data_IF_578139665138
#
_entry.id   IF_578139665138
#
_cell.length_a   1.000
_cell.length_b   1.000
_cell.length_c   1.000
_cell.angle_alpha   90.00
_cell.angle_beta   90.00
_cell.angle_gamma   90.00
#
_symmetry.space_group_name_H-M   'P 1'
#
loop_
_entity.id
_entity.type
_entity.pdbx_description
1 polymer ?
#
# COMPACT_ATOMS: atom_id res chain seq x y z
N UNK A 1 -17.63 -13.88 5.01
CA UNK A 1 -16.27 -13.52 4.08
C UNK A 1 -15.98 -12.23 4.58
N UNK A 2 -14.81 -11.64 5.06
CA UNK A 2 -14.75 -10.07 4.97
C UNK A 2 -14.13 -9.55 3.46
N UNK A 3 -15.46 -8.30 3.40
CA UNK A 3 -14.95 -7.84 2.30
C UNK A 3 -13.08 -7.48 1.45
N UNK A 4 -12.45 -7.05 2.60
CA UNK A 4 -11.06 -6.40 2.03
C UNK A 4 -10.29 -8.04 2.10
N UNK A 5 -11.01 -9.18 2.05
CA UNK A 5 -10.37 -10.94 1.16
C UNK A 5 -10.91 -10.98 0.40
N UNK A 6 -12.10 -10.68 -0.07
CA UNK A 6 -12.68 -10.83 -1.62
C UNK A 6 -12.14 -10.10 -2.72
N UNK A 7 -11.79 -8.58 -1.72
CA UNK A 7 -11.03 -7.72 -2.52
C UNK A 7 -9.57 -8.16 -2.92
N UNK A 8 -8.91 -8.82 -2.67
CA UNK A 8 -7.82 -9.39 -3.17
C UNK A 8 -6.39 -8.81 -1.85
N UNK A 9 -6.67 -8.14 -0.84
CA UNK A 9 -6.09 -6.88 0.33
C UNK A 9 -5.42 -7.61 1.73
N UNK A 10 -4.52 -8.19 1.44
CA UNK A 10 -3.47 -8.27 2.86
C UNK A 10 -4.22 -7.70 4.08
N UNK A 11 -4.07 -8.01 5.12
CA UNK A 11 -4.68 -7.88 6.31
C UNK A 11 -4.06 -6.53 6.68
N UNK A 12 -2.12 -6.32 6.39
CA UNK A 12 -1.39 -5.16 6.64
C UNK A 12 -1.81 -4.13 5.79
N UNK A 13 -2.11 -4.63 4.86
CA UNK A 13 -2.37 -3.70 3.83
C UNK A 13 -3.77 -2.66 4.15
N UNK A 14 -4.68 -3.51 4.30
CA UNK A 14 -5.95 -3.39 4.74
C UNK A 14 -5.83 -2.34 5.97
N UNK A 15 -5.15 -2.79 6.93
CA UNK A 15 -5.03 -1.52 8.35
C UNK A 15 -4.13 -0.62 8.25
N UNK A 16 -3.32 -0.38 7.04
CA UNK A 16 -2.44 0.72 6.59
C UNK A 16 -2.98 1.74 5.75
N UNK A 17 -4.37 1.25 5.00
CA UNK A 17 -5.34 2.04 4.90
C UNK A 17 -6.04 2.74 5.62
N UNK A 18 -6.92 2.24 6.50
CA UNK A 18 -7.01 2.73 7.80
C UNK A 18 -6.97 3.54 8.56
N UNK A 19 -5.45 3.11 8.77
CA UNK A 19 -4.32 4.09 9.64
C UNK A 19 -4.49 5.43 8.60
N UNK A 20 -4.09 5.38 7.47
CA UNK A 20 -4.15 6.60 6.92
C UNK A 20 -4.84 7.39 6.55
N UNK A 21 -6.32 6.94 6.48
CA UNK A 21 -7.74 7.70 6.54
C UNK A 21 -7.82 8.04 7.79
N UNK A 22 -7.79 7.72 8.79
CA UNK A 22 -7.45 8.21 10.45
C UNK A 22 -6.79 9.21 10.84
N UNK A 23 -5.68 8.96 10.33
CA UNK A 23 -4.98 10.03 10.76
C UNK A 23 -5.27 11.69 9.64
N UNK A 24 -6.17 11.54 8.69
CA UNK A 24 -6.29 12.79 7.27
C UNK A 24 -7.96 13.09 8.73
N UNK A 25 -8.54 12.54 9.10
CA UNK A 25 -9.06 13.23 9.46
C UNK A 25 -9.38 13.35 11.20
N UNK A 26 -8.24 13.85 11.37
CA UNK A 26 -7.54 14.24 12.46
C UNK A 26 -7.48 15.63 12.63
N UNK A 27 -7.99 16.36 13.53
CA UNK A 27 -7.64 17.70 13.26
C UNK A 27 -5.65 18.29 13.81
N UNK A 28 -5.36 17.60 14.12
CA UNK A 28 -4.03 18.19 14.29
C UNK A 28 -3.52 17.05 13.17
N UNK A 29 -3.30 17.01 12.15
CA UNK A 29 -2.43 16.79 10.60
C UNK A 29 -1.00 16.85 11.25
N UNK A 30 -0.35 15.72 11.77
CA UNK A 30 0.41 15.15 12.77
C UNK A 30 0.99 14.36 11.49
N UNK A 31 2.10 15.28 10.74
CA UNK A 31 2.62 15.17 9.37
C UNK A 31 2.79 13.62 9.24
N UNK A 32 1.43 12.76 8.69
CA UNK A 32 2.10 11.36 8.73
C UNK A 32 3.16 11.06 7.86
N UNK A 33 3.04 9.68 8.28
CA UNK A 33 4.24 8.86 7.30
C UNK A 33 4.62 9.12 6.15
N UNK A 34 5.81 9.00 5.80
CA UNK A 34 6.16 9.65 4.30
C UNK A 34 5.71 8.85 2.88
N UNK A 35 5.50 9.24 1.99
CA UNK A 35 5.35 8.33 1.22
C UNK A 35 6.04 7.02 0.62
N UNK A 36 6.06 5.63 0.80
CA UNK A 36 6.97 5.19 0.14
C UNK A 36 7.90 5.22 -0.79
N UNK A 37 9.18 5.60 -1.14
CA UNK A 37 9.62 6.01 -2.31
C UNK A 37 10.03 4.56 -2.91
N UNK A 38 10.23 3.77 -2.47
CA UNK A 38 10.59 2.35 -3.32
C UNK A 38 9.79 1.89 -4.57
N UNK A 39 10.69 1.40 -5.80
CA UNK A 39 10.25 0.70 -6.73
C UNK A 39 10.67 -0.77 -6.58
N UNK A 40 9.43 -1.22 -7.10
CA UNK A 40 9.15 -2.83 -6.95
C UNK A 40 9.63 -3.42 -8.41
N UNK A 41 10.80 -4.02 -8.37
CA UNK A 41 10.72 -4.65 -10.07
C UNK A 41 10.58 -5.94 -10.24
N UNK A 42 9.78 -6.76 -10.57
CA UNK A 42 9.68 -7.56 -10.92
C UNK A 42 11.24 -8.67 -11.91
N UNK A 43 11.55 -9.74 -10.86
CA UNK A 43 12.88 -10.35 -11.75
C UNK A 43 11.79 -11.69 -12.25
N UNK A 44 12.34 -12.05 -13.51
CA UNK A 44 11.54 -13.59 -14.29
C UNK A 44 13.28 -14.00 -15.19
N UNK A 45 13.52 -15.07 -14.73
CA UNK A 45 14.50 -15.84 -15.93
C UNK A 45 15.98 -14.51 -16.08
N UNK A 46 16.66 -14.30 -14.74
CA UNK A 46 17.58 -13.57 -14.77
C UNK A 46 17.64 -11.97 -15.37
N UNK A 47 16.23 -11.42 -15.85
CA UNK A 47 16.12 -10.12 -16.23
C UNK A 47 15.11 -9.48 -15.13
N UNK A 48 15.11 -8.46 -15.36
CA UNK A 48 14.04 -7.61 -15.13
C UNK A 48 12.74 -7.22 -15.68
N UNK A 49 11.47 -7.83 -15.30
CA UNK A 49 10.59 -7.77 -16.22
C UNK A 49 9.81 -5.51 -16.07
N UNK A 50 10.11 -5.25 -17.28
CA UNK A 50 10.34 -3.84 -17.37
C UNK A 50 8.53 -4.06 -18.03
N UNK A 51 7.69 -3.89 -17.50
CA UNK A 51 5.69 -4.15 -17.69
C UNK A 51 5.79 -2.45 -17.85
N UNK A 52 6.27 -2.27 -19.19
CA UNK A 52 5.72 -0.95 -19.56
C UNK A 52 4.29 -1.03 -19.63
N UNK A 53 3.62 -0.59 -18.79
CA UNK A 53 2.07 -0.04 -18.96
C UNK A 53 2.00 1.43 -17.95
#
# INVERSE_FOLDING_TARGET
>A
MTFWRSAGITYVRYSQIAATITRKCAKSAQQGRAPATLRITKWENGKPVVTAT
#
